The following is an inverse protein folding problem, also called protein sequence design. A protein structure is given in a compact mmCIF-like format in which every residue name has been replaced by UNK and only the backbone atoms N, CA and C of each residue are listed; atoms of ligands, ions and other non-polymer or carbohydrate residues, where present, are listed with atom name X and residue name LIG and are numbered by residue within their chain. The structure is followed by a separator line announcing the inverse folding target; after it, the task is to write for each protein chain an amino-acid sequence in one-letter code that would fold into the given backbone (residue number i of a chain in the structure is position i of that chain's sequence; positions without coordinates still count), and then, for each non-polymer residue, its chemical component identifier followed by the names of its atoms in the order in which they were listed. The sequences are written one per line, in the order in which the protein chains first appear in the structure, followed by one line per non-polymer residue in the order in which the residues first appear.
data_IF_648771006875
#
_entry.id   IF_648771006875
#
_cell.length_a   1.000
_cell.length_b   1.000
_cell.length_c   1.000
_cell.angle_alpha   90.00
_cell.angle_beta   90.00
_cell.angle_gamma   90.00
#
_symmetry.space_group_name_H-M   'P 1'
#
loop_
_entity.id
_entity.type
_entity.pdbx_description
1 polymer ?
#
# COMPACT_ATOMS: atom_id res chain seq x y z
N UNK A 1 -9.49 16.38 7.75
CA UNK A 1 -9.76 16.27 6.94
C UNK A 1 -9.13 16.30 5.26
N UNK A 2 -7.80 15.42 6.04
CA UNK A 2 -6.81 14.81 4.75
C UNK A 2 -7.72 13.81 3.88
N UNK A 3 -8.75 12.92 4.67
CA UNK A 3 -9.04 12.09 3.59
C UNK A 3 -10.26 13.01 2.88
N UNK A 4 -11.02 14.29 3.03
CA UNK A 4 -11.05 14.62 1.61
C UNK A 4 -11.28 15.25 0.73
N UNK A 5 -9.46 15.09 0.11
CA UNK A 5 -8.93 15.38 -0.87
C UNK A 5 -8.88 14.45 -1.59
N UNK A 6 -8.63 13.26 -1.22
CA UNK A 6 -8.12 11.88 -2.21
C UNK A 6 -8.99 11.20 -2.64
N UNK A 7 -10.33 10.85 -2.14
CA UNK A 7 -11.63 10.19 -2.42
C UNK A 7 -13.15 10.97 -2.04
N UNK A 8 -13.84 10.99 -3.28
CA UNK A 8 -14.57 12.33 -3.32
C UNK A 8 -15.90 11.97 -2.39
N UNK A 9 -15.90 10.42 -1.78
CA UNK A 9 -16.70 9.67 -1.27
C UNK A 9 -16.48 9.17 0.24
N UNK A 10 -15.30 9.33 0.76
CA UNK A 10 -14.44 8.95 1.67
C UNK A 10 -14.85 9.86 2.76
N UNK A 11 -15.31 9.41 4.19
CA UNK A 11 -15.37 9.87 5.34
C UNK A 11 -14.71 8.73 6.50
N UNK A 12 -14.43 9.51 7.17
CA UNK A 12 -13.75 9.02 8.88
C UNK A 12 -15.16 9.40 9.39
N UNK A 13 -15.33 8.36 10.77
CA UNK A 13 -16.58 8.60 11.35
C UNK A 13 -16.36 8.33 12.75
N UNK A 14 -16.37 9.69 13.90
CA UNK A 14 -15.83 9.25 14.75
C UNK A 14 -16.94 8.98 15.96
N UNK A 15 -18.14 9.23 15.58
CA UNK A 15 -19.87 9.76 16.29
C UNK A 15 -20.38 8.77 15.52
N UNK A 16 -21.53 7.79 16.19
CA UNK A 16 -22.76 6.65 15.79
C UNK A 16 -23.43 8.15 14.64
N UNK A 17 -23.93 9.65 15.72
CA UNK A 17 -24.36 10.34 14.94
C UNK A 17 -23.86 10.68 13.20
N UNK A 18 -22.99 11.02 12.99
CA UNK A 18 -22.10 11.17 11.50
C UNK A 18 -22.37 10.15 10.72
N UNK A 19 -22.54 9.23 10.60
CA UNK A 19 -22.83 7.77 10.25
C UNK A 19 -23.72 8.02 8.67
N UNK A 20 -24.94 8.24 8.87
CA UNK A 20 -25.98 8.95 8.37
C UNK A 20 -25.38 9.91 6.72
N UNK A 21 -24.61 11.04 7.60
CA UNK A 21 -24.27 12.08 6.43
C UNK A 21 -23.20 11.42 5.54
N UNK A 22 -22.38 10.43 6.57
CA UNK A 22 -20.99 9.72 5.94
C UNK A 22 -21.38 8.68 4.19
N UNK A 23 -22.54 8.31 4.62
CA UNK A 23 -23.15 7.56 4.04
C UNK A 23 -23.99 7.84 2.75
N UNK A 24 -24.44 8.93 3.25
CA UNK A 24 -25.34 9.85 2.37
C UNK A 24 -23.92 10.62 0.98
N UNK A 25 -23.01 10.94 1.60
CA UNK A 25 -21.77 11.53 1.02
C UNK A 25 -21.08 10.54 -0.07
N UNK A 26 -21.05 9.44 0.05
CA UNK A 26 -19.94 8.37 0.07
C UNK A 26 -21.20 7.75 -1.16
N UNK A 27 -22.75 7.52 -0.70
CA UNK A 27 -23.83 7.21 -2.38
C UNK A 27 -23.84 8.13 -2.89
N UNK A 28 -23.25 9.69 -3.32
CA UNK A 28 -23.02 10.17 -4.15
C UNK A 28 -22.25 9.60 -5.43
N UNK A 29 -21.06 9.17 -4.91
CA UNK A 29 -19.97 8.66 -5.99
C UNK A 29 -19.93 7.32 -6.07
N UNK A 30 -20.54 6.09 -5.57
CA UNK A 30 -21.12 5.06 -6.25
C UNK A 30 -22.49 4.71 -5.51
N UNK A 31 -23.32 3.38 -6.04
CA UNK A 31 -24.31 2.99 -5.08
C UNK A 31 -23.94 1.42 -4.06
N UNK A 32 -22.51 1.39 -4.44
CA UNK A 32 -22.02 0.55 -3.57
C UNK A 32 -20.98 0.98 -2.39
N UNK A 33 -21.50 1.14 -1.62
CA UNK A 33 -20.78 1.68 -0.18
C UNK A 33 -20.09 0.32 0.97
N UNK A 34 -18.71 0.95 1.45
CA UNK A 34 -18.47 0.32 1.69
C UNK A 34 -17.75 0.81 3.07
N UNK A 35 -18.09 0.26 4.18
CA UNK A 35 -17.72 0.53 5.64
C UNK A 35 -16.67 -0.44 6.89
N UNK A 36 -15.88 0.32 7.11
CA UNK A 36 -15.06 -0.59 7.62
C UNK A 36 -14.36 -0.07 8.77
N UNK A 37 -13.67 -0.95 9.56
CA UNK A 37 -13.60 -0.63 11.00
C UNK A 37 -12.58 0.72 11.05
N UNK A 38 -11.85 1.55 11.54
CA UNK A 38 -10.73 2.12 11.81
C UNK A 38 -9.97 1.85 12.34
N UNK A 39 -8.86 1.51 11.86
CA UNK A 39 -7.49 0.85 12.68
C UNK A 39 -6.59 1.39 12.97
N UNK A 40 -6.00 1.91 14.16
CA UNK A 40 -5.31 2.79 14.87
C UNK A 40 -4.22 1.72 14.61
N UNK A 41 -3.04 2.41 13.74
CA UNK A 41 -1.32 1.31 13.80
C UNK A 41 -0.45 1.96 13.09
N UNK A 42 0.59 1.74 12.56
CA UNK A 42 1.43 1.47 11.67
C UNK A 42 1.27 1.55 10.35
N UNK A 43 1.23 2.39 9.21
CA UNK A 43 0.80 1.97 7.83
C UNK A 43 1.91 1.53 7.12
N UNK A 44 2.26 0.13 6.46
CA UNK A 44 3.21 -0.30 5.88
C UNK A 44 2.80 -0.77 4.66
N UNK A 45 3.76 -0.80 3.86
CA UNK A 45 3.90 -1.34 2.13
C UNK A 45 5.09 -1.97 1.87
N UNK A 46 3.82 -3.40 0.91
CA UNK A 46 5.50 -4.11 0.13
C UNK A 46 4.88 -4.13 -0.98
N UNK A 47 6.20 -4.15 -1.94
CA UNK A 47 6.09 -4.27 -3.44
C UNK A 47 6.24 -5.92 -3.56
N UNK A 48 5.26 -6.79 -4.41
CA UNK A 48 5.69 -7.58 -5.04
C UNK A 48 6.01 -7.73 -6.59
N UNK A 49 6.65 -8.20 -6.82
CA UNK A 49 7.30 -8.56 -8.33
C UNK A 49 7.68 -9.92 -8.43
N UNK A 50 7.17 -10.11 -9.85
CA UNK A 50 6.50 -11.70 -10.59
C UNK A 50 5.28 -11.89 -10.87
N UNK A 51 5.18 -13.32 -11.65
CA UNK A 51 4.32 -13.90 -12.21
C UNK A 51 4.10 -15.19 -11.28
N UNK A 52 4.67 -16.22 -11.76
CA UNK A 52 4.52 -17.62 -10.65
C UNK A 52 4.94 -17.73 -9.60
N UNK A 53 6.71 -17.10 -9.43
CA UNK A 53 7.34 -16.85 -8.42
C UNK A 53 7.73 -15.34 -8.15
N UNK A 54 6.27 -15.26 -7.77
CA UNK A 54 6.33 -14.00 -6.98
C UNK A 54 7.23 -13.56 -5.72
N UNK A 55 7.95 -12.30 -5.79
CA UNK A 55 8.84 -12.26 -4.65
C UNK A 55 8.38 -11.26 -4.39
N UNK A 56 8.11 -10.86 -2.77
CA UNK A 56 8.31 -9.35 -2.06
C UNK A 56 9.50 -9.11 -1.49
N UNK A 57 9.65 -7.86 -1.56
CA UNK A 57 10.33 -6.58 -0.88
C UNK A 57 10.72 -6.64 0.49
N UNK A 58 11.53 -5.66 1.01
CA UNK A 58 11.19 -5.16 2.35
C UNK A 58 10.09 -4.68 2.64
N UNK A 59 9.76 -4.37 3.77
CA UNK A 59 8.55 -3.82 4.27
C UNK A 59 8.96 -2.46 4.60
N UNK A 60 8.47 -1.63 3.58
CA UNK A 60 8.20 0.16 4.33
C UNK A 60 7.42 0.36 5.45
N UNK A 61 7.85 1.58 5.90
CA UNK A 61 6.69 2.41 6.61
C UNK A 61 6.48 3.38 6.46
N UNK A 62 5.35 4.19 6.17
CA UNK A 62 4.66 5.49 6.06
C UNK A 62 5.12 6.32 7.21
N UNK A 63 5.78 7.31 7.86
CA UNK A 63 5.99 7.75 9.08
C UNK A 63 4.42 8.82 9.66
N UNK A 64 4.18 8.61 10.64
CA UNK A 64 2.73 9.09 11.26
C UNK A 64 2.57 10.94 10.59
N UNK A 65 3.97 11.53 10.47
CA UNK A 65 3.63 12.74 10.16
C UNK A 65 3.47 12.78 8.73
N UNK A 66 3.50 11.71 7.51
CA UNK A 66 2.59 11.63 6.21
C UNK A 66 1.51 11.70 5.90
N UNK A 67 0.59 10.69 7.22
CA UNK A 67 -0.63 10.58 7.52
C UNK A 67 -1.68 11.66 7.59
N UNK A 68 -0.86 12.81 8.01
CA UNK A 68 -1.70 14.07 7.50
C UNK A 68 -1.31 14.98 6.34
N UNK A 69 -0.38 14.45 5.58
CA UNK A 69 -0.39 15.48 4.33
C UNK A 69 -0.77 15.39 2.91
N UNK A 70 -1.58 16.64 2.47
CA UNK A 70 -2.14 16.62 1.10
C UNK A 70 -1.75 15.90 0.43
N UNK A 71 -2.19 15.79 -0.98
CA UNK A 71 -1.52 15.42 -2.03
C UNK A 71 -0.04 16.38 -2.40
N UNK A 72 -0.19 17.21 -2.22
CA UNK A 72 0.47 18.56 -2.85
C UNK A 72 1.77 18.41 -1.55
N UNK A 73 1.63 18.04 -0.53
CA UNK A 73 2.92 17.78 0.04
C UNK A 73 3.32 15.97 -0.12
N UNK A 74 2.69 15.06 -0.33
CA UNK A 74 3.51 14.10 -1.24
C UNK A 74 4.40 14.07 -2.12
N UNK A 75 4.28 15.44 -3.11
CA UNK A 75 4.69 14.87 -4.30
C UNK A 75 5.60 16.80 -4.36
N UNK A 76 5.03 17.90 -4.02
CA UNK A 76 5.61 18.92 -3.71
C UNK A 76 6.62 18.62 -2.56
N UNK A 77 6.52 18.98 -1.82
CA UNK A 77 7.70 18.86 -0.08
C UNK A 77 8.76 17.88 0.18
N UNK A 78 8.14 17.19 0.17
CA UNK A 78 9.13 15.42 0.19
C UNK A 78 8.95 14.85 1.61
N UNK A 79 8.21 16.07 2.75
CA UNK A 79 8.62 15.69 4.01
C UNK A 79 8.11 14.12 4.75
N UNK A 80 7.14 13.62 3.36
CA UNK A 80 6.89 11.95 4.19
C UNK A 80 7.88 11.42 4.69
N UNK A 81 8.07 11.22 6.15
CA UNK A 81 9.24 9.77 6.56
C UNK A 81 9.14 8.51 5.96
N UNK A 82 9.75 8.03 5.12
CA UNK A 82 9.51 7.02 5.06
C UNK A 82 10.40 6.11 5.72
N UNK A 83 10.42 5.23 6.83
CA UNK A 83 11.47 4.04 6.63
C UNK A 83 11.69 2.75 6.54
N UNK A 84 12.56 2.15 5.34
CA UNK A 84 13.11 1.39 4.82
C UNK A 84 14.34 0.71 5.44
N UNK A 85 14.34 -0.64 6.08
CA UNK A 85 12.71 -1.46 6.61
C UNK A 85 12.27 -0.59 7.79
N UNK A 86 10.86 -0.99 7.61
CA UNK A 86 9.30 -0.41 8.46
C UNK A 86 10.53 -0.48 10.11
N UNK A 87 9.51 0.24 10.83
CA UNK A 87 10.09 -0.19 12.41
C UNK A 87 9.11 -1.23 12.84
N UNK A 88 9.21 -2.47 12.66
CA UNK A 88 8.43 -3.12 13.09
C UNK A 88 9.21 -4.44 13.38
N UNK A 89 9.07 -5.55 14.48
CA UNK A 89 9.75 -6.84 14.60
C UNK A 89 9.77 -7.64 13.19
N UNK A 90 10.63 -8.08 13.64
CA UNK A 90 11.22 -9.18 12.06
C UNK A 90 10.14 -10.55 11.73
N UNK A 91 9.24 -10.70 13.01
CA UNK A 91 8.40 -12.10 12.66
C UNK A 91 7.38 -11.41 12.16
N UNK A 92 6.71 -9.80 12.34
CA UNK A 92 5.75 -9.25 11.74
C UNK A 92 6.32 -9.34 10.30
N UNK A 93 7.28 -8.67 10.48
CA UNK A 93 7.91 -8.49 8.52
C UNK A 93 7.79 -9.40 7.79
N UNK A 94 8.39 -10.88 8.35
CA UNK A 94 8.35 -11.65 7.79
C UNK A 94 6.94 -12.53 7.50
N UNK A 95 5.47 -12.02 8.31
CA UNK A 95 4.37 -12.42 8.40
C UNK A 95 3.30 -11.66 7.28
N UNK A 96 3.99 -10.10 6.86
CA UNK A 96 3.68 -9.43 6.17
C UNK A 96 4.08 -9.46 4.84
N UNK A 97 5.05 -9.77 4.34
CA UNK A 97 5.88 -10.71 3.55
C UNK A 97 5.20 -11.54 2.52
N UNK A 98 5.05 -12.74 3.49
CA UNK A 98 4.15 -14.04 2.85
C UNK A 98 3.03 -13.30 2.94
N UNK A 99 2.39 -12.99 3.26
CA UNK A 99 0.85 -12.43 3.32
C UNK A 99 0.24 -11.84 2.09
N UNK A 100 1.85 -10.70 1.68
CA UNK A 100 1.53 -10.24 0.03
C UNK A 100 1.69 -10.77 -1.03
N UNK A 101 2.45 -11.71 -1.21
CA UNK A 101 2.40 -12.67 -1.65
C UNK A 101 1.21 -13.67 -1.66
N UNK A 102 1.16 -14.35 -0.71
CA UNK A 102 -0.60 -15.55 -0.54
C UNK A 102 -1.20 -14.03 -1.45
N UNK A 103 -1.75 -13.29 -0.72
CA UNK A 103 -3.11 -11.42 -1.38
C UNK A 103 -2.78 -11.74 -3.05
N UNK A 104 -1.24 -11.44 -3.72
CA UNK A 104 -1.16 -11.02 -4.67
C UNK A 104 -1.18 -12.40 -5.74
N UNK A 105 -0.86 -13.79 -5.51
CA UNK A 105 -1.82 -14.97 -6.13
C UNK A 105 -2.98 -15.05 -6.01
N UNK A 106 -3.59 -15.32 -5.09
CA UNK A 106 -5.42 -15.83 -4.78
C UNK A 106 -5.74 -14.51 -6.11
N UNK A 107 -5.53 -13.27 -5.75
CA UNK A 107 -5.85 -12.60 -6.78
C UNK A 107 -5.91 -12.52 -8.26
N UNK A 108 -4.72 -13.38 -8.60
CA UNK A 108 -3.87 -13.56 -10.20
C UNK A 108 -3.48 -12.53 -10.39
N UNK A 109 -2.63 -11.72 -9.38
CA UNK A 109 -1.93 -10.67 -9.48
C UNK A 109 -0.61 -11.22 -11.02
N UNK A 110 -0.01 -10.43 -11.62
CA UNK A 110 1.17 -10.58 -12.36
C UNK A 110 2.08 -9.05 -12.41
N UNK A 111 3.13 -9.00 -12.66
CA UNK A 111 4.12 -8.57 -13.08
C UNK A 111 4.47 -7.22 -11.69
N UNK A 112 3.82 -6.44 -11.30
CA UNK A 112 4.30 -6.07 -10.18
C UNK A 112 2.66 -5.77 -9.00
N UNK A 113 2.29 -5.34 -8.02
CA UNK A 113 1.90 -4.86 -7.07
C UNK A 113 2.36 -4.40 -5.49
N UNK A 114 1.97 -3.24 -5.15
CA UNK A 114 1.92 -2.96 -3.65
C UNK A 114 0.95 -2.89 -3.10
N UNK A 115 1.29 -3.85 -1.92
CA UNK A 115 0.37 -4.34 -0.99
C UNK A 115 0.50 -3.79 0.56
N UNK A 116 -0.45 -3.16 0.79
CA UNK A 116 -0.50 -1.89 1.92
C UNK A 116 -1.11 -2.73 3.80
N UNK A 117 -0.51 -2.39 4.46
CA UNK A 117 -1.22 -3.27 5.56
C UNK A 117 -1.33 -1.88 6.72
N UNK A 118 -1.95 -2.33 7.47
CA UNK A 118 -1.61 -1.48 9.46
C UNK A 118 -1.03 -3.11 10.29
N UNK A 119 -0.23 -2.23 10.73
CA UNK A 119 0.63 -2.99 12.59
C UNK A 119 -0.44 -2.33 13.36
N UNK A 120 -1.33 -2.72 14.11
CA UNK A 120 -1.61 -2.59 15.15
C UNK A 120 -0.59 -1.93 16.38
N UNK A 121 -0.70 -1.13 17.25
CA UNK A 121 0.05 -0.74 18.40
C UNK A 121 -0.07 -1.78 19.45
N UNK A 122 0.93 -2.29 20.10
CA UNK A 122 0.59 -3.51 21.71
C UNK A 122 0.91 -4.81 20.75
N UNK A 123 -0.21 -5.03 20.02
CA UNK A 123 -0.49 -6.67 19.63
C UNK A 123 0.12 -7.31 18.46
N UNK A 124 0.23 -6.06 17.59
CA UNK A 124 1.20 -6.12 16.12
C UNK A 124 0.25 -7.22 15.33
N UNK A 125 -1.03 -6.76 15.19
CA UNK A 125 -2.20 -7.26 14.50
C UNK A 125 -1.74 -6.91 13.11
N UNK A 126 -1.54 -7.98 12.23
CA UNK A 126 -1.34 -7.54 10.69
C UNK A 126 -2.85 -7.66 10.12
N UNK A 127 -3.23 -6.30 9.45
CA UNK A 127 -4.37 -5.95 8.19
C UNK A 127 -3.75 -5.55 6.87
N UNK A 128 -4.51 -6.54 6.13
CA UNK A 128 -4.27 -6.15 5.11
C UNK A 128 -5.71 -4.96 4.49
N UNK A 129 -5.11 -3.96 3.95
CA UNK A 129 -5.70 -3.17 2.97
C UNK A 129 -5.82 -2.97 2.07
N UNK A 130 -4.92 -3.07 1.13
CA UNK A 130 -5.36 -3.02 -0.04
C UNK A 130 -4.27 -3.58 -1.35
N UNK A 131 -4.48 -3.54 -2.13
CA UNK A 131 -3.60 -4.19 -3.56
C UNK A 131 -3.49 -3.55 -4.39
N UNK A 132 -2.56 -2.63 -4.36
CA UNK A 132 -2.40 -1.80 -5.67
C UNK A 132 -1.80 -2.49 -6.74
N UNK A 133 -2.46 -2.91 -8.21
CA UNK A 133 -1.69 -3.39 -9.28
C UNK A 133 -0.92 -2.58 -10.20
N UNK A 134 -1.31 -1.29 -10.02
CA UNK A 134 -0.68 -0.14 -10.78
C UNK A 134 0.37 0.80 -9.90
N UNK A 135 1.18 0.74 -9.43
CA UNK A 135 1.56 1.42 -7.96
C UNK A 135 2.22 2.73 -8.42
N UNK A 136 2.56 4.24 -8.19
CA UNK A 136 3.52 4.68 -8.28
C UNK A 136 4.51 4.49 -8.60
N UNK A 137 5.18 5.30 -9.75
CA UNK A 137 6.60 4.48 -9.99
C UNK A 137 7.55 5.47 -10.44
N UNK A 138 7.45 7.03 -9.51
CA UNK A 138 8.48 8.08 -9.98
C UNK A 138 9.59 7.42 -8.88
N UNK A 139 10.30 8.85 -8.81
CA UNK A 139 11.25 8.77 -7.94
C UNK A 139 11.57 8.82 -6.14
N UNK A 140 10.07 9.49 -5.85
CA UNK A 140 9.68 9.30 -4.47
C UNK A 140 8.56 7.85 -4.62
N UNK A 141 7.95 7.36 -5.35
CA UNK A 141 7.69 6.05 -5.00
C UNK A 141 7.58 5.28 -4.11
N UNK A 142 7.12 4.52 -3.21
CA UNK A 142 7.76 3.67 -1.94
C UNK A 142 8.00 2.19 -3.29
N UNK A 143 7.48 2.29 -4.27
CA UNK A 143 7.18 0.32 -4.63
C UNK A 143 8.56 0.35 -5.38
N UNK A 144 9.48 1.50 -6.14
CA UNK A 144 10.96 1.06 -6.86
C UNK A 144 11.64 1.13 -5.36
N UNK A 145 11.37 2.32 -4.12
CA UNK A 145 12.62 1.95 -3.41
C UNK A 145 12.66 1.35 -2.22
N UNK A 146 11.87 0.28 -2.60
CA UNK A 146 11.85 -0.54 -1.35
C UNK A 146 12.80 -2.03 -2.30
N UNK A 147 12.45 -2.23 -3.82
CA UNK A 147 13.52 -3.09 -4.20
C UNK A 147 15.09 -2.55 -4.43
N UNK A 148 14.96 -0.95 -4.71
CA UNK A 148 16.06 -0.53 -4.12
C UNK A 148 16.84 -0.78 -2.88
N UNK A 149 16.32 -0.84 -2.16
CA UNK A 149 17.17 -0.97 -0.80
C UNK A 149 17.13 -2.59 -0.69
N UNK A 150 16.49 -3.14 -1.12
CA UNK A 150 16.99 -4.79 -1.34
C UNK A 150 17.81 -5.15 -2.13
N UNK A 151 18.99 -3.92 -2.92
CA UNK A 151 20.28 -4.06 -3.54
C UNK A 151 19.31 -4.13 -5.29
N UNK A 152 18.02 -4.01 -5.68
CA UNK A 152 18.00 -3.75 -7.25
C UNK A 152 17.89 -2.62 -7.60
N UNK A 153 18.92 -2.62 -8.80
CA UNK A 153 19.03 -1.37 -9.58
C UNK A 153 17.39 -0.72 -10.08
N UNK A 154 17.13 0.70 -10.03
CA UNK A 154 16.20 0.92 -10.88
C UNK A 154 15.81 0.66 -11.78
N UNK A 155 16.95 0.18 -13.06
CA UNK A 155 17.22 0.15 -14.31
C UNK A 155 16.78 -1.59 -14.23
N UNK A 156 17.64 -2.07 -13.31
CA UNK A 156 17.24 -3.96 -12.87
C UNK A 156 16.06 -4.49 -13.00
N UNK A 157 15.08 -3.61 -11.74
CA UNK A 157 13.57 -3.57 -11.94
C UNK A 157 12.63 -3.31 -13.01
N UNK A 158 13.48 -2.03 -14.21
CA UNK A 158 12.35 -1.79 -15.07
C UNK A 158 12.84 -3.22 -15.87
N UNK A 159 13.92 -3.73 -16.59
CA UNK A 159 14.29 -4.67 -17.16
C UNK A 159 13.38 -5.84 -16.65
N UNK A 160 13.45 -6.21 -15.21
CA UNK A 160 12.19 -7.60 -14.79
C UNK A 160 11.03 -7.05 -15.35
N UNK A 161 10.56 -6.33 -15.39
CA UNK A 161 9.09 -5.94 -15.63
C UNK A 161 8.71 -5.87 -17.14
N UNK A 162 9.73 -5.97 -17.73
CA UNK A 162 9.91 -5.98 -19.56
C UNK A 162 10.07 -7.65 -19.23
N UNK A 163 10.58 -8.17 -18.75
CA UNK A 163 10.71 -9.51 -19.04
C UNK A 163 9.75 -10.55 -18.76
N UNK A 164 9.02 -9.91 -17.35
CA UNK A 164 7.56 -10.88 -17.01
C UNK A 164 6.51 -10.30 -17.61
N UNK A 165 6.79 -9.16 -18.39
CA UNK A 165 5.19 -8.77 -19.74
C UNK A 165 5.90 -10.20 -20.32
N UNK A 166 6.80 -10.23 -21.23
CA UNK A 166 7.31 -11.32 -22.37
C UNK A 166 7.02 -12.55 -22.14
N UNK A 167 7.61 -13.01 -20.31
CA UNK A 167 6.92 -14.15 -20.59
C UNK A 167 6.01 -14.68 -20.26
N UNK A 168 4.64 -13.50 -20.03
CA UNK A 168 3.37 -13.97 -20.00
C UNK A 168 2.56 -13.93 -20.77
N UNK A 169 2.55 -13.17 -22.20
CA UNK A 169 2.46 -13.63 -22.90
C UNK A 169 2.47 -14.70 -24.16
N UNK A 170 3.51 -15.49 -23.45
CA UNK A 170 3.83 -16.48 -24.48
C UNK A 170 2.80 -17.78 -23.62
N UNK A 171 2.33 -17.47 -22.59
CA UNK A 171 1.52 -18.72 -21.60
C UNK A 171 -0.10 -18.16 -22.28
#
# INVERSE_FOLDING_TARGET
DVYKRLSGGVSKVERPEDLDEAIRKAAREDGKIVVEEGICGQEVEVAVLGNRDAQASLVGEIGASAQFYDYDDKYINGTSQLYIPARIPEEVSEKIRQTAVRAYRLLGCSGLARVDFFVTEGDHRVILNEINTLPGFTSISMYPKLWMERGMTYRQLLDQLVELAFAKAVQ
#
